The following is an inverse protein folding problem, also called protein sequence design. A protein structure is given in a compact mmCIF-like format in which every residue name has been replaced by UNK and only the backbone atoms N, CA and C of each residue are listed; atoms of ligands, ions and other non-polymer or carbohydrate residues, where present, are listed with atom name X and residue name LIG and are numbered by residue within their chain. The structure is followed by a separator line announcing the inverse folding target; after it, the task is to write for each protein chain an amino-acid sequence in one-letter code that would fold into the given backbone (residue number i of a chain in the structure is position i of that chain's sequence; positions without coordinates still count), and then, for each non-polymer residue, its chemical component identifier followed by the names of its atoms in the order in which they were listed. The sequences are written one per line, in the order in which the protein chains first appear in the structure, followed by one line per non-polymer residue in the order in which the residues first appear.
data_IF_700644414568
#
_entry.id   IF_700644414568
#
_cell.length_a   1.000
_cell.length_b   1.000
_cell.length_c   1.000
_cell.angle_alpha   90.00
_cell.angle_beta   90.00
_cell.angle_gamma   90.00
#
_symmetry.space_group_name_H-M   'P 1'
#
loop_
_entity.id
_entity.type
_entity.pdbx_description
1 polymer ?
#
# COMPACT_ATOMS: atom_id res chain seq x y z
N UNK A 1 7.19 -0.87 17.78
CA UNK A 1 7.60 -0.46 16.13
C UNK A 1 7.87 0.96 16.46
N UNK A 2 8.86 1.23 16.11
CA UNK A 2 9.01 3.16 15.99
C UNK A 2 8.84 2.82 14.60
N UNK A 3 7.82 3.81 14.58
CA UNK A 3 6.90 4.43 12.71
C UNK A 3 7.89 5.53 13.20
N UNK A 4 8.89 5.91 12.09
CA UNK A 4 9.16 7.47 11.83
C UNK A 4 8.45 8.14 10.47
N UNK A 5 7.62 8.89 10.77
CA UNK A 5 7.30 9.77 9.45
C UNK A 5 8.24 10.18 9.07
N UNK A 6 8.87 10.01 7.64
CA UNK A 6 9.39 10.64 7.00
C UNK A 6 8.79 11.09 6.04
N UNK A 7 8.79 12.69 5.97
CA UNK A 7 8.00 13.54 4.99
C UNK A 7 7.71 13.37 3.69
N UNK A 8 6.80 13.89 3.10
CA UNK A 8 6.22 13.58 1.84
C UNK A 8 7.25 13.65 0.52
N UNK A 9 7.44 12.39 -0.21
CA UNK A 9 8.01 11.88 -1.73
C UNK A 9 6.90 11.83 -2.33
N UNK A 10 7.02 13.74 -2.38
CA UNK A 10 5.55 14.25 -3.12
C UNK A 10 5.95 13.90 -4.81
N UNK A 11 6.97 13.16 -5.27
CA UNK A 11 7.28 13.09 -6.54
C UNK A 11 7.08 11.45 -6.99
N UNK A 12 7.17 10.53 -6.79
CA UNK A 12 7.29 9.24 -6.99
C UNK A 12 6.03 8.62 -6.85
N UNK A 13 5.80 8.69 -6.03
CA UNK A 13 3.81 8.00 -5.70
C UNK A 13 2.89 9.26 -5.65
N UNK A 14 3.00 9.94 -6.47
CA UNK A 14 2.27 11.17 -6.36
C UNK A 14 0.91 11.04 -7.16
N UNK A 15 -0.39 11.03 -7.08
CA UNK A 15 -1.65 10.47 -7.72
C UNK A 15 -1.80 9.13 -8.06
N UNK A 16 -1.03 8.59 -7.28
CA UNK A 16 -1.10 6.85 -7.42
C UNK A 16 -2.64 6.54 -7.04
N UNK A 17 -3.27 7.66 -6.10
CA UNK A 17 -4.81 7.82 -5.42
C UNK A 17 -5.02 9.01 -5.68
N UNK A 18 -6.46 9.53 -5.96
CA UNK A 18 -6.91 11.16 -5.66
C UNK A 18 -6.06 11.74 -4.16
N UNK A 19 -6.04 10.91 -3.35
CA UNK A 19 -5.26 11.20 -2.22
C UNK A 19 -3.70 11.60 -2.06
N UNK A 20 -3.35 12.30 -1.25
CA UNK A 20 -1.87 12.50 -1.10
C UNK A 20 -1.36 11.15 -0.09
N UNK A 21 -0.30 10.44 -0.64
CA UNK A 21 0.27 9.12 -0.06
C UNK A 21 1.20 9.68 0.93
N UNK A 22 1.21 9.25 2.67
CA UNK A 22 1.99 9.30 3.83
C UNK A 22 2.85 8.45 3.71
N UNK A 23 4.20 8.54 3.50
CA UNK A 23 5.61 7.45 3.70
C UNK A 23 5.39 7.44 5.17
N UNK A 24 5.24 5.88 5.32
CA UNK A 24 5.28 5.67 7.14
C UNK A 24 7.02 4.42 7.06
N UNK A 25 8.02 4.31 7.26
CA UNK A 25 8.70 3.36 7.55
C UNK A 25 8.80 2.68 8.87
N UNK A 26 8.66 1.05 8.84
CA UNK A 26 8.35 0.67 9.55
C UNK A 26 10.03 -0.66 9.28
N UNK A 27 10.68 -1.06 10.51
CA UNK A 27 11.58 -1.91 10.32
C UNK A 27 12.54 -1.61 9.47
N UNK A 28 12.87 -0.03 9.34
CA UNK A 28 13.89 0.37 7.66
C UNK A 28 13.38 -0.05 6.95
N UNK A 29 11.85 -0.40 6.54
CA UNK A 29 10.96 -0.05 4.94
C UNK A 29 10.34 0.39 4.96
N UNK A 30 10.06 0.96 3.77
CA UNK A 30 9.00 2.04 3.53
C UNK A 30 7.54 1.48 3.09
N UNK A 31 6.51 1.87 3.72
CA UNK A 31 5.29 2.01 3.38
C UNK A 31 4.51 3.05 3.09
N UNK A 32 3.41 3.04 2.04
CA UNK A 32 2.82 4.05 1.82
C UNK A 32 1.29 3.99 2.18
N UNK A 33 0.37 5.05 2.72
CA UNK A 33 -0.45 4.86 3.23
C UNK A 33 -1.13 5.89 2.47
N UNK A 34 -2.58 5.51 2.31
CA UNK A 34 -3.87 7.02 1.84
C UNK A 34 -5.02 6.76 2.31
N UNK A 35 -5.01 7.89 2.88
CA UNK A 35 -6.56 8.16 3.70
C UNK A 35 -7.89 8.65 3.05
N UNK A 36 -8.79 8.52 2.78
CA UNK A 36 -9.72 9.01 1.99
C UNK A 36 -10.76 9.72 3.07
N UNK A 37 -11.60 10.51 2.60
CA UNK A 37 -12.43 10.62 3.50
C UNK A 37 -13.90 9.80 3.97
N UNK A 38 -14.07 9.19 3.19
CA UNK A 38 -14.79 7.80 3.15
C UNK A 38 -14.42 6.38 2.73
N UNK A 39 -14.94 5.24 3.20
CA UNK A 39 -14.61 4.04 3.01
C UNK A 39 -15.20 3.43 1.56
N UNK A 40 -16.34 4.24 1.34
CA UNK A 40 -16.82 4.27 -0.16
C UNK A 40 -15.62 4.55 -1.15
N UNK A 41 -14.97 5.72 -0.93
CA UNK A 41 -14.20 6.46 -1.87
C UNK A 41 -12.93 5.51 -1.92
N UNK A 42 -12.30 4.70 -0.78
CA UNK A 42 -11.40 3.47 -0.33
C UNK A 42 -11.90 2.53 -1.62
N UNK A 43 -12.39 2.36 -1.23
CA UNK A 43 -13.38 0.84 -2.10
C UNK A 43 -13.00 1.04 -3.96
N UNK A 44 -13.84 2.64 -3.89
CA UNK A 44 -13.63 2.93 -5.52
C UNK A 44 -12.11 2.87 -5.74
N UNK A 45 -11.12 3.38 -5.46
CA UNK A 45 -9.92 3.50 -5.67
C UNK A 45 -9.52 2.14 -5.72
N UNK A 46 -9.40 1.46 -4.87
CA UNK A 46 -8.99 -0.02 -4.50
C UNK A 46 -9.33 -0.98 -6.01
N UNK A 47 -10.50 -0.60 -6.20
CA UNK A 47 -10.94 -1.14 -7.76
C UNK A 47 -10.15 -0.78 -8.95
N UNK A 48 -9.47 0.54 -8.53
CA UNK A 48 -8.54 0.79 -9.84
C UNK A 48 -7.06 -0.28 -9.90
N UNK A 49 -6.83 -0.64 -8.64
CA UNK A 49 -5.50 -1.27 -8.87
C UNK A 49 -5.42 -2.91 -9.51
N UNK A 50 -4.56 -3.22 -10.03
CA UNK A 50 -4.72 -4.78 -10.90
C UNK A 50 -4.79 -5.65 -10.47
N UNK A 51 -5.20 -6.96 -10.32
CA UNK A 51 -4.84 -7.88 -9.38
C UNK A 51 -3.37 -8.60 -9.22
N UNK A 52 -2.51 -8.12 -10.24
CA UNK A 52 -1.18 -8.57 -9.41
C UNK A 52 -0.37 -7.19 -8.79
N UNK A 53 -1.24 -5.69 -8.87
CA UNK A 53 -0.74 -4.73 -7.81
C UNK A 53 0.51 -4.08 -8.42
N UNK A 54 1.03 -4.77 -10.18
CA UNK A 54 1.84 -2.93 -10.72
C UNK A 54 0.88 -2.52 -11.07
N UNK A 55 -0.02 -2.49 -12.09
CA UNK A 55 -1.18 -1.39 -12.41
C UNK A 55 -1.83 -0.76 -11.21
N UNK A 56 -1.93 0.59 -11.89
CA UNK A 56 -3.14 1.26 -11.35
C UNK A 56 -3.81 2.13 -12.00
N UNK A 57 -5.00 2.11 -12.56
CA UNK A 57 -5.62 2.55 -13.51
C UNK A 57 -4.79 2.99 -15.05
N UNK A 58 -4.10 3.72 -15.82
CA UNK A 58 -3.21 4.21 -16.48
C UNK A 58 -1.97 3.92 -15.97
N UNK A 59 -1.07 4.22 -14.75
CA UNK A 59 0.06 4.25 -14.09
C UNK A 59 0.87 2.62 -13.86
N UNK A 60 1.71 2.03 -14.48
CA UNK A 60 2.43 1.09 -14.29
C UNK A 60 3.89 1.31 -13.33
N UNK A 61 3.34 0.82 -12.30
CA UNK A 61 4.73 0.84 -11.08
C UNK A 61 5.58 -0.24 -11.20
N UNK A 62 7.03 -0.44 -11.58
CA UNK A 62 7.97 -0.99 -11.60
C UNK A 62 8.66 -1.58 -10.23
N UNK A 63 8.06 -2.01 -9.45
CA UNK A 63 8.09 -2.47 -8.28
C UNK A 63 9.83 -3.49 -7.56
N UNK A 64 10.54 -3.39 -6.73
CA UNK A 64 11.73 -3.95 -6.20
C UNK A 64 11.68 -4.94 -6.13
N UNK A 65 9.87 -5.30 -5.26
CA UNK A 65 9.45 -6.47 -4.93
C UNK A 65 8.32 -6.26 -5.00
N UNK A 66 7.28 -7.73 -5.19
CA UNK A 66 5.87 -7.45 -5.42
C UNK A 66 5.58 -7.27 -4.54
N UNK A 67 4.38 -5.67 -4.83
CA UNK A 67 3.31 -5.00 -3.70
C UNK A 67 2.65 -5.94 -3.40
N UNK A 68 2.11 -5.78 -2.11
CA UNK A 68 1.18 -6.27 -1.24
C UNK A 68 0.22 -4.42 -0.89
N UNK A 69 -1.10 -4.94 -1.72
CA UNK A 69 -2.11 -3.70 -1.08
C UNK A 69 -3.02 -4.30 0.14
N UNK A 70 -3.43 -3.59 0.95
CA UNK A 70 -4.03 -3.83 2.09
C UNK A 70 -5.31 -2.53 2.15
N UNK A 71 -6.45 -2.79 2.66
CA UNK A 71 -7.46 -1.56 2.57
C UNK A 71 -8.10 -2.29 3.87
N UNK A 72 -8.42 -1.12 4.72
CA UNK A 72 -9.39 -1.02 5.91
C UNK A 72 -9.51 0.19 6.05
N UNK A 73 -11.40 0.22 5.93
CA UNK A 73 -12.00 1.28 6.36
C UNK A 73 -12.16 2.14 4.91
N UNK A 74 -11.88 3.57 5.86
CA UNK A 74 -11.35 4.91 4.60
C UNK A 74 -9.55 4.52 4.66
N UNK A 75 -8.84 3.65 4.75
CA UNK A 75 -7.34 3.60 4.75
C UNK A 75 -7.08 2.40 3.20
N UNK A 76 -6.41 2.69 2.27
CA UNK A 76 -5.41 1.96 1.82
C UNK A 76 -3.74 2.06 2.37
N UNK A 77 -3.28 0.46 2.31
CA UNK A 77 -1.98 0.79 2.88
C UNK A 77 -1.09 -0.33 1.29
N UNK A 78 0.18 0.26 0.81
CA UNK A 78 0.64 -0.36 -0.01
C UNK A 78 2.32 -0.85 0.69
N UNK A 79 2.96 -1.68 0.30
CA UNK A 79 4.11 -2.45 0.85
C UNK A 79 4.73 -3.28 -0.46
N UNK A 80 6.27 -2.52 -0.86
CA UNK A 80 6.92 -2.72 -1.37
C UNK A 80 7.90 -3.73 -0.85
N UNK A 81 7.71 -4.34 0.16
CA UNK A 81 9.21 -4.72 0.82
C UNK A 81 9.55 -6.29 1.20
N UNK A 82 9.63 -7.11 1.79
CA UNK A 82 9.84 -8.08 1.77
C UNK A 82 10.40 -8.77 3.99
N UNK A 83 10.52 -7.32 4.46
CA UNK A 83 9.98 -8.30 5.96
C UNK A 83 8.65 -8.47 6.31
N UNK A 84 8.81 -9.70 6.40
CA UNK A 84 7.95 -10.65 7.40
C UNK A 84 6.92 -10.01 8.67
N UNK A 85 8.03 -9.29 9.22
CA UNK A 85 7.37 -8.56 10.26
C UNK A 85 6.37 -7.39 10.05
N UNK A 86 6.80 -6.85 8.95
CA UNK A 86 6.01 -5.91 8.51
C UNK A 86 4.99 -5.84 7.19
N UNK A 87 4.97 -7.19 6.74
CA UNK A 87 3.43 -8.28 6.17
C UNK A 87 3.03 -8.44 7.35
N UNK A 88 3.38 -9.19 8.23
CA UNK A 88 2.45 -9.91 9.48
C UNK A 88 2.02 -8.27 10.09
N UNK A 89 1.87 -8.10 10.65
CA UNK A 89 1.67 -6.59 11.05
C UNK A 89 0.72 -5.94 10.32
N UNK A 90 0.60 -5.39 8.91
CA UNK A 90 -0.02 -5.25 7.89
C UNK A 90 -1.72 -6.19 8.14
N UNK A 91 -0.95 -7.08 7.92
CA UNK A 91 -2.34 -8.56 8.09
C UNK A 91 -2.89 -8.31 9.22
N UNK A 92 -2.15 -8.31 10.16
CA UNK A 92 -2.84 -8.19 11.17
C UNK A 92 -4.11 -6.86 12.03
N UNK A 93 -3.81 -5.43 11.25
CA UNK A 93 -4.02 -4.61 11.64
C UNK A 93 -4.74 -4.12 10.06
N UNK A 94 -4.68 -4.37 9.39
CA UNK A 94 -5.80 -3.72 8.12
C UNK A 94 -6.36 -5.11 7.59
N UNK A 95 -6.53 -6.79 7.84
CA UNK A 95 -6.78 -7.62 7.02
C UNK A 95 -6.53 -8.02 5.85
N UNK A 96 -6.05 -9.72 5.28
CA UNK A 96 -5.61 -9.58 3.70
C UNK A 96 -5.51 -8.51 3.13
N UNK A 97 -4.15 -8.64 2.12
CA UNK A 97 -4.23 -8.37 0.91
C UNK A 97 -5.59 -8.22 0.18
N UNK A 98 -5.49 -7.29 -0.51
CA UNK A 98 -6.58 -7.28 -1.75
C UNK A 98 -6.25 -7.55 -3.03
N UNK A 99 -4.82 -6.64 -3.73
CA UNK A 99 -4.26 -7.31 -4.09
C UNK A 99 -2.45 -7.38 -4.46
N UNK A 100 -1.95 -7.92 -5.30
CA UNK A 100 -0.21 -8.03 -5.00
C UNK A 100 -0.18 -9.64 -5.33
N UNK A 101 0.63 -9.92 -5.01
CA UNK A 101 1.59 -11.42 -4.91
C UNK A 101 0.80 -11.76 -3.39
N UNK A 102 0.40 -13.22 -3.11
CA UNK A 102 -0.17 -13.35 -1.77
C UNK A 102 1.66 -14.40 -1.72
N UNK A 103 2.20 -13.97 -0.52
CA UNK A 103 3.16 -14.65 -0.51
C UNK A 103 3.06 -16.24 0.16
N UNK A 104 1.99 -16.81 0.08
CA UNK A 104 1.76 -18.31 0.55
C UNK A 104 1.26 -19.20 -0.78
N UNK A 105 1.94 -18.15 -1.84
CA UNK A 105 2.97 -19.54 -3.19
C UNK A 105 4.09 -20.36 -2.84
N UNK A 106 4.24 -21.27 -2.11
CA UNK A 106 5.09 -22.41 -1.92
C UNK A 106 4.58 -23.27 -1.21
#
# INVERSE_FOLDING_TARGET
MKVDNHGENKFLFSGLFSVAGIELSASGEQILAFEFLTPEEANEQAKLVSDDGYGIVLKYINWIVDPQYFKNGNTIVVYGGSQSLVTKTLITSMGEQFAGENSDGA
#
